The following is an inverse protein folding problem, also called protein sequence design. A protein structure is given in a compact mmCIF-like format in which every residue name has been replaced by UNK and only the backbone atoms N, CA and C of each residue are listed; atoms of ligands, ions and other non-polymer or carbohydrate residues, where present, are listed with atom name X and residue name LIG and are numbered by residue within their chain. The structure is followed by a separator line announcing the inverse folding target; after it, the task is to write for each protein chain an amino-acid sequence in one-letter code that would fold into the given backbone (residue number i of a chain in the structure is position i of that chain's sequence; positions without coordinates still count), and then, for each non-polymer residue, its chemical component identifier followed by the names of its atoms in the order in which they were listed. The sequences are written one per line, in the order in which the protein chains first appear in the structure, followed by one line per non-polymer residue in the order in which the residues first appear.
data_IF_665158250162
#
_entry.id   IF_665158250162
#
_cell.length_a   1.000
_cell.length_b   1.000
_cell.length_c   1.000
_cell.angle_alpha   90.00
_cell.angle_beta   90.00
_cell.angle_gamma   90.00
#
_symmetry.space_group_name_H-M   'P 1'
#
loop_
_entity.id
_entity.type
_entity.pdbx_description
1 polymer ?
#
# COMPACT_ATOMS: atom_id res chain seq x y z
N UNK A 1 -23.17 8.72 0.05
CA UNK A 1 -22.39 7.44 -0.29
C UNK A 1 -22.18 6.47 1.52
N UNK A 2 -22.53 5.23 1.21
CA UNK A 2 -22.46 4.73 2.59
C UNK A 2 -20.94 3.94 2.66
N UNK A 3 -20.11 3.81 4.15
CA UNK A 3 -19.13 2.94 4.17
C UNK A 3 -19.17 1.52 3.00
N UNK A 4 -20.06 0.91 2.33
CA UNK A 4 -20.36 -0.01 1.68
C UNK A 4 -19.11 -0.02 0.50
N UNK A 5 -19.56 1.64 0.09
CA UNK A 5 -18.75 1.42 -1.36
C UNK A 5 -17.04 1.85 -1.32
N UNK A 6 -16.97 2.49 -0.26
CA UNK A 6 -15.57 2.18 0.39
C UNK A 6 -14.39 0.85 0.52
N UNK A 7 -15.60 0.42 0.93
CA UNK A 7 -15.52 -1.45 1.59
C UNK A 7 -15.64 -2.19 -0.02
N UNK A 8 -16.39 -2.02 -1.12
CA UNK A 8 -16.60 -2.32 -2.74
C UNK A 8 -15.25 -2.23 -3.19
N UNK A 9 -14.58 -0.90 -3.50
CA UNK A 9 -13.73 -0.30 -3.64
C UNK A 9 -11.65 -0.97 -3.10
N UNK A 10 -11.89 -1.45 -1.85
CA UNK A 10 -11.16 -1.89 -1.18
C UNK A 10 -11.16 -3.50 -1.26
N UNK A 11 -12.35 -3.97 -1.04
CA UNK A 11 -12.47 -5.49 -2.06
C UNK A 11 -12.05 -5.74 -3.22
N UNK A 12 -12.67 -4.73 -3.84
CA UNK A 12 -11.76 -4.78 -5.57
C UNK A 12 -10.45 -4.59 -5.33
N UNK A 13 -9.50 -3.73 -4.66
CA UNK A 13 -7.90 -3.94 -4.82
C UNK A 13 -7.69 -5.12 -4.34
N UNK A 14 -8.01 -5.38 -3.45
CA UNK A 14 -7.81 -6.76 -2.55
C UNK A 14 -7.60 -8.38 -3.65
N UNK A 15 -8.60 -8.16 -4.34
CA UNK A 15 -8.98 -8.80 -5.17
C UNK A 15 -7.88 -8.76 -6.27
N UNK A 16 -7.45 -7.30 -6.84
CA UNK A 16 -6.54 -7.34 -7.84
C UNK A 16 -4.91 -8.27 -7.24
N UNK A 17 -5.63 -7.77 -6.14
CA UNK A 17 -3.88 -7.55 -5.47
C UNK A 17 -3.56 -9.11 -4.94
N UNK A 18 -4.56 -10.08 -5.15
CA UNK A 18 -4.44 -11.70 -4.71
C UNK A 18 -4.03 -11.75 -6.20
N UNK A 19 -4.38 -11.59 -7.61
CA UNK A 19 -4.81 -11.71 -8.60
C UNK A 19 -3.00 -11.97 -9.01
N UNK A 20 -2.71 -10.06 -8.60
CA UNK A 20 -1.54 -10.09 -8.98
C UNK A 20 -0.29 -10.71 -7.99
N UNK A 21 -0.25 -11.14 -6.81
CA UNK A 21 0.25 -11.96 -5.96
C UNK A 21 1.07 -11.11 -5.12
N UNK A 22 0.56 -9.42 -4.86
CA UNK A 22 1.80 -8.48 -4.37
C UNK A 22 0.96 -8.38 -2.94
N UNK A 23 -0.04 -8.69 -2.19
CA UNK A 23 -0.27 -8.63 -0.99
C UNK A 23 -0.64 -9.65 -0.05
N UNK A 24 -0.16 -9.54 1.23
CA UNK A 24 -0.42 -10.67 2.26
C UNK A 24 -1.80 -10.82 2.83
N UNK A 25 -2.96 -10.22 2.07
CA UNK A 25 -4.20 -10.07 2.31
C UNK A 25 -4.70 -10.37 1.51
N UNK A 26 -5.51 -10.94 1.85
CA UNK A 26 -7.20 -11.16 0.85
C UNK A 26 -8.20 -11.18 1.73
N UNK A 27 -9.60 -10.66 0.93
CA UNK A 27 -10.73 -10.85 1.15
C UNK A 27 -11.22 -12.18 1.54
N UNK A 28 -11.78 -12.77 2.74
CA UNK A 28 -13.00 -13.54 2.82
C UNK A 28 -14.40 -13.63 2.88
N UNK A 29 -15.03 -14.38 1.91
CA UNK A 29 -15.88 -14.02 1.27
C UNK A 29 -17.11 -14.70 2.28
N UNK A 30 -16.63 -15.60 2.98
CA UNK A 30 -17.74 -16.50 4.20
C UNK A 30 -17.60 -15.61 5.03
N UNK A 31 -16.38 -14.71 5.84
CA UNK A 31 -16.34 -14.01 7.12
C UNK A 31 -16.37 -12.81 6.59
N UNK A 32 -16.79 -12.27 5.63
CA UNK A 32 -17.27 -10.84 4.92
C UNK A 32 -16.01 -10.12 5.84
N UNK A 33 -14.78 -10.93 5.53
CA UNK A 33 -13.63 -9.88 6.62
C UNK A 33 -12.43 -9.87 6.02
N UNK A 34 -11.55 -9.39 5.88
CA UNK A 34 -10.26 -8.95 5.29
C UNK A 34 -9.36 -10.02 6.73
N UNK A 35 -9.00 -11.02 5.41
CA UNK A 35 -7.29 -11.94 6.71
C UNK A 35 -6.36 -11.91 5.83
N UNK A 36 -5.35 -12.85 6.17
CA UNK A 36 -4.31 -12.92 6.28
C UNK A 36 -4.11 -13.93 5.10
N UNK A 37 -3.18 -14.04 4.20
CA UNK A 37 -3.09 -15.23 3.74
C UNK A 37 -2.08 -16.67 3.87
N UNK A 38 -2.58 -18.03 3.51
CA UNK A 38 -1.89 -18.91 3.72
C UNK A 38 -0.19 -18.78 4.06
N UNK A 39 0.41 -19.62 4.44
CA UNK A 39 2.07 -19.82 4.41
C UNK A 39 2.74 -19.92 3.15
N UNK A 40 1.79 -20.71 2.26
CA UNK A 40 2.53 -21.12 0.94
C UNK A 40 1.79 -20.07 -0.19
N UNK A 41 1.06 -19.16 0.04
CA UNK A 41 0.89 -18.13 -0.84
C UNK A 41 1.93 -16.79 -0.22
N UNK A 42 1.83 -16.69 0.82
CA UNK A 42 3.61 -15.91 1.16
C UNK A 42 4.31 -16.39 0.76
N UNK A 43 5.13 -17.10 0.36
CA UNK A 43 6.05 -17.63 -0.38
C UNK A 43 6.20 -17.16 -1.93
N UNK A 44 5.14 -17.36 -2.19
CA UNK A 44 4.77 -16.57 -3.50
C UNK A 44 5.05 -15.04 -3.58
N UNK A 45 4.16 -14.20 -2.66
CA UNK A 45 5.05 -12.93 -2.42
C UNK A 45 6.31 -12.61 -2.55
N UNK A 46 7.03 -13.47 -1.61
CA UNK A 46 8.47 -13.17 -1.28
C UNK A 46 8.90 -13.77 -2.11
N UNK A 47 8.80 -14.43 -3.13
CA UNK A 47 9.63 -14.80 -4.84
C UNK A 47 9.26 -13.60 -5.62
N UNK A 48 8.25 -13.12 -5.36
CA UNK A 48 7.60 -11.64 -6.53
C UNK A 48 8.80 -10.45 -5.89
N UNK A 49 8.71 -10.07 -4.56
CA UNK A 49 9.68 -9.44 -4.01
C UNK A 49 10.84 -9.12 -4.02
N UNK A 50 11.33 -10.23 -4.22
CA UNK A 50 12.97 -10.95 -5.02
C UNK A 50 13.24 -10.53 -6.59
N UNK A 51 12.04 -11.08 -7.26
CA UNK A 51 12.50 -10.49 -8.70
C UNK A 51 12.36 -8.97 -9.01
N UNK A 52 11.40 -8.73 -7.61
CA UNK A 52 11.32 -6.96 -8.01
C UNK A 52 12.87 -6.55 -7.60
N UNK A 53 13.45 -6.97 -6.85
CA UNK A 53 14.66 -6.67 -6.28
C UNK A 53 15.70 -6.80 -7.49
N UNK A 54 15.84 -8.16 -8.25
CA UNK A 54 16.39 -8.37 -9.30
C UNK A 54 16.11 -7.64 -10.54
N UNK A 55 15.24 -6.88 -10.72
CA UNK A 55 14.64 -6.21 -12.58
C UNK A 55 15.39 -4.90 -11.59
N UNK A 56 14.88 -4.32 -10.44
CA UNK A 56 15.86 -2.75 -10.02
C UNK A 56 17.33 -3.00 -9.77
N UNK A 57 18.19 -3.89 -9.33
CA UNK A 57 19.53 -4.29 -10.05
C UNK A 57 20.04 -3.98 -11.07
N UNK A 58 19.27 -5.05 -12.15
CA UNK A 58 19.32 -5.40 -13.58
C UNK A 58 19.29 -3.62 -13.89
N UNK A 59 17.96 -2.92 -13.80
CA UNK A 59 18.09 -1.80 -14.17
C UNK A 59 18.84 -0.40 -13.68
N UNK A 60 19.56 -0.60 -12.41
CA UNK A 60 20.65 -0.12 -12.30
C UNK A 60 22.01 -0.23 -12.98
N UNK A 61 22.31 -2.02 -13.34
CA UNK A 61 23.34 -2.12 -14.13
C UNK A 61 23.01 -1.89 -15.95
N UNK A 62 22.19 -1.87 -16.19
CA UNK A 62 21.40 -1.30 -17.63
C UNK A 62 21.82 0.14 -17.33
N UNK A 63 21.59 0.75 -16.90
CA UNK A 63 21.95 2.57 -16.75
C UNK A 63 23.38 2.35 -16.70
N UNK A 64 24.47 2.04 -15.92
CA UNK A 64 25.68 1.98 -15.41
C UNK A 64 26.18 1.84 -16.51
N UNK A 65 25.82 0.38 -17.64
CA UNK A 65 27.07 0.01 -18.77
C UNK A 65 26.47 0.16 -20.21
N UNK A 66 24.98 0.84 -19.52
CA UNK A 66 24.60 1.23 -21.27
C UNK A 66 24.18 2.54 -21.65
N UNK A 67 24.20 3.51 -20.46
CA UNK A 67 23.83 4.56 -21.02
C UNK A 67 25.17 5.15 -21.59
N UNK A 68 25.19 5.75 -23.11
CA UNK A 68 26.34 6.54 -23.76
C UNK A 68 25.71 8.23 -23.67
N UNK A 69 24.61 8.49 -23.40
CA UNK A 69 24.22 10.39 -23.66
C UNK A 69 24.13 10.35 -21.81
N UNK A 70 24.50 11.91 -22.03
CA UNK A 70 23.45 12.44 -20.54
C UNK A 70 22.53 12.38 -20.74
N UNK A 71 21.35 11.98 -21.42
CA UNK A 71 19.86 12.35 -21.49
C UNK A 71 19.58 11.16 -21.47
N UNK A 72 19.87 10.32 -21.77
CA UNK A 72 19.48 8.50 -21.91
C UNK A 72 20.33 8.22 -20.26
N UNK A 73 20.98 8.67 -19.49
CA UNK A 73 21.74 8.32 -18.06
C UNK A 73 20.30 9.35 -17.30
N UNK A 74 20.23 10.26 -17.40
CA UNK A 74 18.78 11.15 -16.70
C UNK A 74 17.80 10.45 -17.04
N UNK A 75 17.01 9.83 -18.05
CA UNK A 75 16.02 9.07 -18.16
C UNK A 75 15.97 7.69 -17.52
N UNK A 76 17.03 6.83 -17.81
CA UNK A 76 17.65 5.64 -17.08
C UNK A 76 17.50 5.66 -15.57
N UNK A 77 18.08 6.78 -14.97
CA UNK A 77 17.95 6.64 -13.63
C UNK A 77 16.31 7.33 -12.75
N UNK A 78 15.24 8.14 -13.64
CA UNK A 78 13.72 8.84 -13.60
C UNK A 78 13.44 7.16 -13.93
N UNK A 79 13.75 6.07 -14.22
CA UNK A 79 12.57 4.88 -14.57
C UNK A 79 12.65 3.85 -13.26
N UNK A 80 14.48 4.15 -13.22
CA UNK A 80 15.14 3.26 -12.34
C UNK A 80 14.43 4.05 -10.83
N UNK A 81 14.78 5.06 -10.28
CA UNK A 81 14.25 5.33 -9.25
C UNK A 81 13.00 5.52 -9.18
N UNK A 82 11.77 5.72 -10.08
CA UNK A 82 10.98 5.86 -9.70
C UNK A 82 10.28 4.25 -9.47
N UNK A 83 10.78 3.33 -9.71
CA UNK A 83 10.18 1.82 -9.50
C UNK A 83 11.11 1.51 -8.25
N UNK A 84 12.20 2.34 -7.61
CA UNK A 84 13.29 1.75 -6.85
C UNK A 84 12.21 2.54 -5.34
N UNK A 85 11.60 3.65 -5.66
CA UNK A 85 10.79 4.20 -4.21
C UNK A 85 9.86 3.52 -4.24
N UNK A 86 8.91 3.44 -5.50
CA UNK A 86 7.25 2.73 -5.51
C UNK A 86 8.16 1.28 -4.35
N UNK A 87 9.66 -0.04 -4.82
CA UNK A 87 9.54 -0.96 -3.94
C UNK A 87 10.25 -0.49 -2.54
N UNK A 88 11.04 0.61 -1.77
CA UNK A 88 10.89 0.97 -0.81
C UNK A 88 9.92 1.16 0.04
N UNK A 89 8.58 1.76 -0.54
CA UNK A 89 7.33 1.85 -0.28
C UNK A 89 6.57 0.74 0.06
N UNK A 90 6.71 -0.43 -0.38
CA UNK A 90 6.20 -1.92 -0.43
C UNK A 90 6.95 -2.93 0.51
N UNK A 91 8.28 -2.33 0.83
CA UNK A 91 9.32 -3.56 1.25
C UNK A 91 9.07 -3.65 2.36
N UNK A 92 7.69 -4.83 2.39
CA UNK A 92 7.60 -5.62 3.50
C UNK A 92 8.23 -6.72 3.97
N UNK A 93 9.08 -7.35 5.02
CA UNK A 93 9.82 -8.87 5.31
C UNK A 93 8.79 -9.50 5.55
N UNK A 94 7.51 -9.25 6.35
CA UNK A 94 6.35 -10.02 7.12
C UNK A 94 5.54 -9.61 6.83
N UNK A 95 4.01 -10.39 6.53
CA UNK A 95 3.02 -10.10 6.77
C UNK A 95 2.22 -9.34 7.69
N UNK A 96 2.35 -7.92 7.89
CA UNK A 96 1.82 -7.15 9.28
C UNK A 96 0.43 -7.45 9.28
N UNK A 97 0.01 -8.18 10.51
CA UNK A 97 -1.30 -8.32 11.11
C UNK A 97 -2.36 -6.64 11.19
N UNK A 98 -1.78 -6.17 11.79
CA UNK A 98 -2.38 -4.62 12.37
C UNK A 98 -2.91 -4.07 11.32
N UNK A 99 -2.53 -3.74 9.94
CA UNK A 99 -3.26 -3.12 9.01
C UNK A 99 -4.68 -3.57 8.54
N UNK A 100 -4.89 -5.17 8.68
CA UNK A 100 -5.69 -6.02 8.63
C UNK A 100 -6.47 -5.88 9.88
N UNK A 101 -6.19 -5.68 10.93
CA UNK A 101 -6.82 -5.78 11.84
C UNK A 101 -7.97 -4.31 11.86
N UNK A 102 -7.01 -3.18 11.83
CA UNK A 102 -7.52 -1.79 11.62
C UNK A 102 -8.28 -1.94 10.69
N UNK A 103 -8.07 -2.36 9.31
CA UNK A 103 -9.24 -2.48 8.48
C UNK A 103 -10.59 -2.74 8.74
N UNK A 104 -10.28 -4.38 9.48
CA UNK A 104 -11.13 -5.10 9.51
C UNK A 104 -12.50 -4.42 10.79
N UNK A 105 -11.89 -3.24 11.73
CA UNK A 105 -12.51 -2.63 12.59
C UNK A 105 -13.12 -1.52 12.34
N UNK A 106 -12.37 -0.85 11.53
CA UNK A 106 -12.80 0.68 10.48
C UNK A 106 -14.23 0.10 9.99
N UNK A 107 -14.20 -1.47 9.60
CA UNK A 107 -15.35 -1.86 8.80
C UNK A 107 -16.48 -2.81 9.12
N UNK A 108 -15.71 -2.92 10.47
CA UNK A 108 -16.87 -3.81 11.44
C UNK A 108 -17.74 -2.81 12.43
N UNK A 109 -17.33 -1.26 12.21
CA UNK A 109 -18.25 -0.09 12.65
C UNK A 109 -19.51 0.41 12.67
N UNK A 110 -20.58 -0.08 13.40
CA UNK A 110 -21.49 -0.33 12.49
C UNK A 110 -21.65 1.91 12.09
N UNK A 111 -22.77 1.80 11.46
CA UNK A 111 -22.97 2.79 9.91
C UNK A 111 -23.70 3.92 10.63
N UNK A 112 -22.60 5.04 10.88
CA UNK A 112 -23.04 6.30 11.80
C UNK A 112 -23.63 7.00 10.57
N UNK A 113 -24.42 8.18 11.04
CA UNK A 113 -25.04 9.06 10.44
C UNK A 113 -24.55 10.21 9.60
N UNK A 114 -23.41 10.07 8.51
CA UNK A 114 -22.29 10.83 7.93
C UNK A 114 -23.46 12.04 7.34
N UNK A 115 -22.84 13.44 7.97
CA UNK A 115 -23.16 14.63 7.40
C UNK A 115 -22.96 14.58 5.83
N UNK A 116 -23.51 15.62 5.21
CA UNK A 116 -22.97 15.52 3.83
C UNK A 116 -21.89 16.32 3.13
N UNK A 117 -20.77 16.86 4.26
CA UNK A 117 -19.54 16.95 4.30
C UNK A 117 -18.54 15.87 4.30
N UNK A 118 -19.03 15.06 4.75
CA UNK A 118 -17.95 13.56 5.33
C UNK A 118 -18.76 12.86 4.02
N UNK A 119 -19.78 12.60 3.36
CA UNK A 119 -20.09 12.06 2.15
C UNK A 119 -19.89 12.52 1.33
N UNK A 120 -19.24 13.67 0.70
CA UNK A 120 -18.48 14.12 -0.11
C UNK A 120 -17.30 13.60 -0.34
N UNK A 121 -16.49 13.82 0.92
CA UNK A 121 -15.08 13.57 1.56
C UNK A 121 -14.72 11.89 0.89
N UNK A 122 -15.42 11.09 1.33
CA UNK A 122 -16.08 9.51 1.20
C UNK A 122 -15.88 9.26 -0.21
N UNK A 123 -16.79 10.36 -0.79
CA UNK A 123 -16.76 9.93 -2.23
C UNK A 123 -15.57 10.55 -3.26
N UNK A 124 -14.91 11.71 -2.70
CA UNK A 124 -13.91 11.84 -3.36
C UNK A 124 -12.50 11.08 -2.86
N UNK A 125 -12.57 10.43 -1.94
CA UNK A 125 -11.66 9.29 -1.66
C UNK A 125 -11.64 8.03 -2.58
N UNK A 126 -12.72 7.65 -2.71
CA UNK A 126 -12.78 6.54 -4.08
C UNK A 126 -12.72 6.88 -5.17
N UNK A 127 -13.04 7.90 -5.51
CA UNK A 127 -12.63 8.22 -7.08
C UNK A 127 -11.14 8.55 -6.66
N UNK A 128 -10.51 9.01 -5.86
CA UNK A 128 -8.80 8.82 -6.02
C UNK A 128 -8.36 7.35 -5.84
N UNK A 129 -9.18 6.56 -5.32
CA UNK A 129 -8.48 5.44 -5.25
C UNK A 129 -8.49 4.81 -6.51
N UNK A 130 -9.85 4.59 -7.61
CA UNK A 130 -10.08 3.80 -8.49
C UNK A 130 -9.26 4.93 -9.76
N UNK A 131 -8.86 6.42 -9.51
CA UNK A 131 -8.36 7.02 -10.59
C UNK A 131 -6.53 6.30 -10.27
N UNK A 132 -6.20 6.53 -8.81
CA UNK A 132 -5.02 5.88 -8.64
C UNK A 132 -4.77 4.40 -9.44
N UNK A 133 -5.69 3.31 -8.92
CA UNK A 133 -5.47 2.52 -9.58
C UNK A 133 -5.45 2.48 -10.96
N UNK A 134 -5.97 2.58 -12.03
CA UNK A 134 -5.97 3.35 -13.07
C UNK A 134 -4.90 3.81 -13.72
N UNK A 135 -4.43 4.60 -13.02
CA UNK A 135 -2.80 5.35 -13.18
C UNK A 135 -1.80 3.99 -13.30
N UNK A 136 -2.05 2.92 -12.25
CA UNK A 136 -0.98 2.26 -12.27
C UNK A 136 -1.00 1.11 -13.60
N UNK A 137 -2.42 0.91 -14.23
CA UNK A 137 -2.59 0.32 -14.99
C UNK A 137 -1.93 0.75 -16.35
N UNK A 138 -2.19 2.00 -16.50
CA UNK A 138 -1.70 2.64 -17.74
C UNK A 138 -0.26 2.77 -17.55
N UNK A 139 0.32 3.20 -16.52
CA UNK A 139 1.84 3.11 -16.69
C UNK A 139 2.47 1.88 -16.52
N UNK A 140 2.02 0.59 -16.42
CA UNK A 140 2.54 -0.35 -16.66
C UNK A 140 2.58 -0.89 -17.83
N UNK A 141 1.32 -0.77 -18.61
CA UNK A 141 1.20 -0.68 -20.03
C UNK A 141 2.10 0.02 -20.69
N UNK A 142 1.81 1.41 -20.16
CA UNK A 142 3.31 1.97 -20.59
C UNK A 142 4.58 1.70 -20.80
N UNK A 143 5.18 1.05 -19.51
CA UNK A 143 6.23 0.63 -19.42
C UNK A 143 6.26 -0.97 -20.40
N UNK A 144 5.68 -1.74 -20.22
CA UNK A 144 5.07 -3.17 -21.23
C UNK A 144 5.58 -2.90 -22.56
N UNK A 145 4.79 -1.48 -23.47
CA UNK A 145 4.91 -1.23 -24.40
C UNK A 145 6.28 -0.44 -24.68
N UNK A 146 7.17 0.68 -24.16
CA UNK A 146 8.31 0.94 -23.90
C UNK A 146 9.19 -0.27 -24.19
N UNK A 147 9.45 -1.25 -23.53
CA UNK A 147 10.08 -2.34 -24.16
C UNK A 147 10.02 -2.97 -24.91
N UNK A 148 9.07 -2.93 -25.94
CA UNK A 148 8.66 -3.64 -27.07
C UNK A 148 9.15 -2.51 -28.49
N UNK A 149 9.03 -1.09 -28.11
CA UNK A 149 8.93 0.02 -28.88
C UNK A 149 10.67 0.23 -29.11
N UNK A 150 11.13 0.32 -27.72
CA UNK A 150 12.39 0.91 -27.47
C UNK A 150 13.34 0.11 -26.52
N UNK A 151 13.70 -1.24 -27.07
CA UNK A 151 13.66 -2.43 -26.06
C UNK A 151 15.50 -1.89 -25.49
N UNK A 152 16.25 -1.19 -26.42
CA UNK A 152 17.52 -0.80 -25.83
C UNK A 152 17.60 0.39 -25.02
N UNK A 153 16.45 1.39 -25.09
CA UNK A 153 16.39 2.20 -23.61
C UNK A 153 17.12 1.70 -22.43
N UNK A 154 18.07 2.78 -21.57
CA UNK A 154 18.60 2.60 -20.23
C UNK A 154 17.61 2.37 -19.53
N UNK A 155 17.86 1.52 -18.68
CA UNK A 155 16.43 1.53 -17.49
C UNK A 155 15.74 0.73 -17.94
N UNK A 156 15.61 0.11 -18.85
CA UNK A 156 14.57 -1.35 -19.22
C UNK A 156 15.24 -2.64 -19.33
N UNK A 157 14.62 -3.79 -18.46
CA UNK A 157 15.35 -4.87 -18.74
C UNK A 157 15.92 -5.36 -19.97
N UNK A 158 15.26 -5.12 -21.07
CA UNK A 158 15.15 -5.33 -22.23
C UNK A 158 16.92 -5.33 -23.07
N UNK A 159 17.43 -4.01 -21.88
CA UNK A 159 18.73 -3.53 -22.51
C UNK A 159 19.66 -4.33 -22.25
N UNK A 160 19.53 -5.20 -21.53
CA UNK A 160 20.91 -6.22 -21.04
C UNK A 160 20.88 -6.65 -22.62
N UNK A 161 20.19 -7.41 -23.45
CA UNK A 161 19.89 -8.01 -24.48
C UNK A 161 20.37 -7.35 -25.78
N UNK A 162 20.50 -6.16 -25.81
CA UNK A 162 21.06 -5.11 -27.00
C UNK A 162 22.31 -5.41 -26.97
N UNK A 163 22.81 -5.97 -27.80
CA UNK A 163 24.66 -5.98 -28.46
C UNK A 163 24.60 -5.21 -29.92
N UNK A 164 25.63 -4.56 -30.02
CA UNK A 164 25.35 -3.98 -31.11
C UNK A 164 25.01 -4.46 -32.28
N UNK A 165 25.61 -5.92 -32.18
CA UNK A 165 25.03 -7.04 -33.71
C UNK A 165 23.63 -7.64 -33.48
N UNK A 166 23.15 -7.71 -32.70
CA UNK A 166 21.71 -7.70 -32.37
C UNK A 166 20.26 -7.23 -32.74
N UNK A 167 21.00 -5.56 -32.72
CA UNK A 167 19.93 -5.02 -32.99
C UNK A 167 18.92 -4.98 -34.29
N UNK A 168 19.33 -5.79 -35.28
CA UNK A 168 18.81 -6.07 -36.43
C UNK A 168 18.18 -7.26 -36.55
N UNK A 169 18.04 -8.30 -35.30
CA UNK A 169 17.94 -9.37 -35.31
C UNK A 169 16.24 -9.88 -34.41
N UNK A 170 16.03 -8.70 -33.54
CA UNK A 170 14.94 -8.82 -32.33
C UNK A 170 13.58 -9.16 -33.14
N UNK A 171 13.80 -10.17 -33.43
CA UNK A 171 12.45 -11.31 -33.60
C UNK A 171 11.07 -10.77 -32.50
N UNK A 172 10.04 -10.10 -32.78
CA UNK A 172 9.00 -9.77 -31.59
C UNK A 172 9.39 -10.95 -30.84
N UNK A 173 9.46 -12.15 -30.98
CA UNK A 173 8.89 -13.25 -29.81
C UNK A 173 9.68 -13.31 -28.97
N UNK A 174 11.05 -13.12 -29.08
CA UNK A 174 12.19 -12.60 -27.81
C UNK A 174 11.81 -11.31 -27.26
N UNK A 175 11.33 -10.26 -27.27
CA UNK A 175 10.61 -8.89 -26.91
C UNK A 175 9.36 -8.95 -25.84
N UNK A 176 8.75 -10.35 -26.46
CA UNK A 176 6.82 -10.04 -25.77
C UNK A 176 7.58 -10.40 -24.44
N UNK A 177 8.36 -11.38 -23.90
CA UNK A 177 8.56 -12.38 -22.39
C UNK A 177 9.07 -10.32 -21.63
N UNK A 178 10.20 -9.96 -22.28
CA UNK A 178 9.90 -8.73 -21.40
C UNK A 178 9.31 -7.92 -20.96
N UNK A 179 8.47 -7.29 -21.84
CA UNK A 179 7.50 -6.90 -22.01
C UNK A 179 5.98 -7.19 -20.92
N UNK A 180 5.78 -8.76 -20.74
CA UNK A 180 4.99 -9.01 -20.21
C UNK A 180 6.06 -9.19 -18.43
N UNK A 181 7.58 -9.50 -18.06
CA UNK A 181 7.59 -8.93 -17.22
C UNK A 181 7.91 -7.82 -16.57
N UNK A 182 8.01 -6.35 -17.53
CA UNK A 182 8.39 -4.80 -17.01
C UNK A 182 6.97 -4.64 -16.62
N UNK A 183 5.90 -5.32 -17.50
CA UNK A 183 4.44 -4.82 -16.84
C UNK A 183 3.95 -5.61 -15.32
N UNK A 184 4.17 -7.32 -15.42
CA UNK A 184 4.15 -7.57 -13.85
C UNK A 184 5.05 -7.23 -12.92
N UNK A 185 5.96 -7.00 -13.06
CA UNK A 185 7.13 -6.17 -12.11
C UNK A 185 6.43 -4.82 -11.75
N UNK A 186 5.69 -4.00 -12.78
CA UNK A 186 5.39 -2.69 -12.58
C UNK A 186 4.12 -2.86 -11.51
N UNK A 187 3.23 -3.30 -12.48
CA UNK A 187 1.85 -3.58 -11.78
C UNK A 187 2.25 -4.52 -9.96
N UNK A 188 3.30 -5.17 -9.68
CA UNK A 188 3.20 -5.74 -8.71
C UNK A 188 3.94 -4.84 -7.44
N UNK A 189 4.47 -3.72 -7.89
CA UNK A 189 4.86 -2.70 -6.94
C UNK A 189 4.10 -1.81 -6.98
N UNK A 190 3.27 -1.39 -7.77
CA UNK A 190 2.01 -0.50 -7.77
C UNK A 190 1.21 -0.80 -6.76
N UNK A 191 0.57 -2.00 -7.41
CA UNK A 191 -0.34 -2.60 -6.35
C UNK A 191 0.03 -2.68 -4.77
N UNK A 192 1.17 -3.22 -4.75
CA UNK A 192 1.74 -3.18 -3.24
C UNK A 192 1.24 -2.06 -2.70
N UNK A 193 2.31 -0.92 -3.21
CA UNK A 193 2.32 0.30 -2.77
C UNK A 193 0.41 1.13 -2.69
N UNK A 194 0.04 0.80 -3.74
CA UNK A 194 -1.73 1.11 -3.09
C UNK A 194 -2.42 0.87 -2.23
N UNK A 195 -2.21 -0.86 -1.92
CA UNK A 195 -1.85 -1.22 -0.44
C UNK A 195 -2.16 -0.77 0.42
N UNK A 196 -0.83 -0.37 1.26
CA UNK A 196 -0.36 0.50 2.01
C UNK A 196 -0.55 1.77 2.15
N UNK A 197 -0.55 2.78 1.19
CA UNK A 197 -0.54 3.84 0.96
C UNK A 197 -1.89 4.65 1.00
N UNK A 198 -2.72 4.13 0.20
CA UNK A 198 -4.21 4.18 -0.38
C UNK A 198 -5.27 3.32 1.03
N UNK A 199 -5.07 2.30 0.82
CA UNK A 199 -6.31 1.04 1.46
C UNK A 199 -5.98 1.35 2.77
N UNK A 200 -4.82 1.14 3.49
CA UNK A 200 -4.45 1.39 4.74
C UNK A 200 -4.49 2.52 5.86
N UNK A 201 -2.98 3.61 4.96
CA UNK A 201 -3.09 4.91 5.74
C UNK A 201 -3.73 6.00 5.44
N UNK A 202 -4.32 5.94 4.19
CA UNK A 202 -4.88 7.34 3.42
C UNK A 202 -6.44 6.93 4.28
N UNK A 203 -7.53 5.55 4.49
CA UNK A 203 -8.59 5.53 4.47
C UNK A 203 -8.27 5.62 6.12
N UNK A 204 -7.24 4.78 6.65
CA UNK A 204 -7.30 5.30 8.18
C UNK A 204 -7.10 6.93 8.50
N UNK A 205 -5.99 7.43 8.00
CA UNK A 205 -6.41 9.06 8.34
C UNK A 205 -7.95 9.87 7.96
N UNK A 206 -8.40 9.52 7.01
CA UNK A 206 -9.93 9.83 6.26
C UNK A 206 -11.17 9.36 7.71
N UNK A 207 -10.76 8.00 7.92
CA UNK A 207 -11.91 7.76 9.07
C UNK A 207 -11.48 8.22 10.85
N UNK A 208 -10.26 8.72 10.60
CA UNK A 208 -9.46 9.33 12.38
C UNK A 208 -10.17 10.39 12.35
N UNK A 209 -10.03 11.47 11.09
CA UNK A 209 -10.51 12.60 10.54
C UNK A 209 -11.73 12.65 10.96
N UNK A 210 -12.93 11.66 10.25
CA UNK A 210 -14.33 11.65 10.72
C UNK A 210 -14.56 11.60 12.20
N UNK A 211 -14.43 10.24 12.36
CA UNK A 211 -14.08 10.26 13.74
C UNK A 211 -14.10 11.33 15.15
N UNK A 212 -12.59 11.96 14.86
CA UNK A 212 -12.68 13.19 15.94
C UNK A 212 -13.77 14.50 15.40
N UNK A 213 -13.73 14.27 14.14
CA UNK A 213 -15.24 15.80 13.69
C UNK A 213 -16.55 15.53 14.14
N UNK A 214 -16.85 14.10 14.46
CA UNK A 214 -17.52 13.60 15.32
C UNK A 214 -17.57 14.09 16.89
N UNK A 215 -16.75 13.83 17.22
CA UNK A 215 -16.48 13.74 18.84
C UNK A 215 -16.52 15.40 18.86
N UNK A 216 -15.61 15.52 18.50
CA UNK A 216 -15.83 17.44 18.91
C UNK A 216 -17.12 17.67 18.91
N UNK A 217 -18.03 17.52 17.45
CA UNK A 217 -19.30 17.93 18.01
C UNK A 217 -19.90 17.38 19.04
N UNK A 218 -19.86 16.11 19.35
CA UNK A 218 -20.61 15.24 20.61
C UNK A 218 -20.21 16.42 21.51
N UNK A 219 -18.92 16.69 21.89
CA UNK A 219 -17.96 17.79 23.02
C UNK A 219 -18.90 18.40 23.26
N UNK A 220 -19.08 19.47 22.07
CA UNK A 220 -19.63 20.44 21.90
C UNK A 220 -21.27 20.42 22.19
N UNK A 221 -21.72 19.55 22.38
CA UNK A 221 -23.28 19.59 22.65
C UNK A 221 -23.26 19.28 24.12
N UNK A 222 -22.10 18.55 24.92
CA UNK A 222 -22.14 18.58 26.20
C UNK A 222 -22.74 16.53 25.97
N UNK A 223 -22.79 15.92 25.34
CA UNK A 223 -23.42 14.44 25.06
C UNK A 223 -21.58 13.99 24.93
N UNK A 224 -20.67 14.06 25.38
CA UNK A 224 -19.61 12.87 25.18
C UNK A 224 -19.48 12.15 26.25
N UNK A 225 -19.34 10.86 26.35
CA UNK A 225 -19.20 10.01 27.00
C UNK A 225 -17.57 9.70 26.91
N UNK A 226 -16.65 9.56 27.90
CA UNK A 226 -15.55 8.87 27.84
C UNK A 226 -14.99 7.93 27.25
N UNK A 227 -16.05 7.17 26.79
CA UNK A 227 -15.86 5.56 25.93
C UNK A 227 -15.18 6.38 24.15
N UNK A 228 -16.42 7.69 23.41
CA UNK A 228 -15.85 8.01 22.47
C UNK A 228 -14.45 8.56 22.13
N UNK A 229 -13.99 9.10 23.05
CA UNK A 229 -12.31 9.46 23.47
C UNK A 229 -11.53 8.79 23.10
N UNK A 230 -11.57 7.85 24.59
CA UNK A 230 -10.96 6.16 24.11
C UNK A 230 -10.36 5.68 22.59
N UNK A 231 -11.93 5.51 22.11
CA UNK A 231 -11.84 5.08 20.73
C UNK A 231 -11.15 6.04 19.71
N UNK A 232 -10.92 7.37 19.50
CA UNK A 232 -10.02 8.25 18.78
C UNK A 232 -8.80 8.07 19.28
N UNK A 233 -8.81 8.24 20.46
CA UNK A 233 -7.09 7.48 20.76
C UNK A 233 -6.53 6.17 20.62
N UNK A 234 -7.28 5.05 20.91
CA UNK A 234 -7.16 3.40 19.80
C UNK A 234 -6.83 3.87 18.83
N UNK A 235 -7.53 4.33 17.57
CA UNK A 235 -7.40 4.87 16.19
C UNK A 235 -6.21 5.87 16.06
N UNK A 236 -5.58 6.48 17.08
CA UNK A 236 -4.80 7.37 16.59
C UNK A 236 -2.83 6.39 16.94
N UNK A 237 -3.31 5.67 17.84
CA UNK A 237 -2.05 4.56 18.44
C UNK A 237 -2.06 3.53 17.35
N UNK A 238 -2.91 3.02 16.78
CA UNK A 238 -3.00 1.70 15.66
C UNK A 238 -2.42 2.16 14.75
N UNK A 239 -2.64 3.26 14.07
CA UNK A 239 -2.76 4.20 12.63
C UNK A 239 -0.47 4.45 12.92
N UNK A 240 -0.49 5.00 14.24
CA UNK A 240 1.07 5.46 14.26
C UNK A 240 1.20 4.25 14.36
N UNK A 241 1.21 2.96 14.74
CA UNK A 241 2.04 1.74 15.03
C UNK A 241 2.01 1.16 13.81
N UNK A 242 0.96 1.20 12.43
CA UNK A 242 1.02 1.24 11.45
C UNK A 242 2.07 1.75 10.47
N UNK A 243 2.88 3.24 11.24
CA UNK A 243 3.34 3.87 10.08
C UNK A 243 5.04 3.51 10.33
N UNK A 244 5.39 2.26 11.53
CA UNK A 244 6.51 1.76 11.96
C UNK A 244 6.69 -0.03 11.58
N UNK A 245 6.99 0.51 10.28
CA UNK A 245 7.46 -1.47 9.85
C UNK A 245 9.03 -1.20 10.89
N UNK A 246 8.92 -2.75 11.24
CA UNK A 246 9.75 -3.04 11.92
C UNK A 246 11.24 -3.00 11.64
N UNK A 247 11.43 -2.26 10.15
CA UNK A 247 12.85 -1.94 9.25
C UNK A 247 13.31 -0.41 9.61
N UNK A 248 12.84 0.41 10.91
CA UNK A 248 13.60 1.42 10.77
C UNK A 248 13.57 2.81 10.10
N UNK A 249 13.19 2.68 8.66
CA UNK A 249 13.50 3.86 7.87
C UNK A 249 11.59 4.35 7.71
N UNK A 250 12.45 5.86 8.25
CA UNK A 250 11.61 6.96 8.43
C UNK A 250 10.45 7.25 7.07
N UNK A 251 9.33 7.35 7.95
CA UNK A 251 8.02 8.04 7.16
C UNK A 251 7.75 8.86 8.48
N UNK A 252 8.88 9.98 9.15
CA UNK A 252 9.15 11.16 9.96
C UNK A 252 8.20 11.88 9.52
N UNK A 253 6.74 12.45 9.63
CA UNK A 253 6.83 13.42 9.99
C UNK A 253 4.46 13.94 9.33
N UNK A 254 4.18 13.33 10.01
CA UNK A 254 2.92 13.62 10.43
C UNK A 254 1.99 13.55 11.75
N UNK A 255 2.57 14.33 12.68
CA UNK A 255 1.95 14.23 14.38
C UNK A 255 1.34 15.49 14.18
N UNK A 256 -0.40 15.06 14.24
CA UNK A 256 -1.58 15.57 14.71
C UNK A 256 -1.27 16.70 16.21
N UNK A 257 -0.90 17.09 16.19
CA UNK A 257 -0.44 17.31 17.92
C UNK A 257 -2.26 18.11 17.85
N UNK A 258 -2.68 17.47 18.36
CA UNK A 258 -4.07 17.77 19.31
C UNK A 258 -3.31 18.46 20.51
N UNK A 259 -3.49 19.44 20.29
CA UNK A 259 -2.42 20.46 22.32
C UNK A 259 -2.94 19.76 23.31
N UNK A 260 -3.05 18.49 23.27
CA UNK A 260 -3.43 17.90 24.68
C UNK A 260 -2.72 16.69 24.90
N UNK A 261 -1.72 17.44 25.67
CA UNK A 261 -0.91 16.31 26.23
C UNK A 261 0.66 16.31 25.18
N UNK A 262 1.48 16.10 26.00
CA UNK A 262 3.00 15.65 25.46
C UNK A 262 3.00 14.04 25.47
N UNK A 263 2.92 13.39 23.52
CA UNK A 263 2.83 11.94 23.81
C UNK A 263 4.56 11.95 23.85
N UNK A 264 4.34 10.86 24.76
CA UNK A 264 5.94 10.15 24.68
C UNK A 264 6.47 9.23 23.64
N UNK A 265 6.65 9.17 22.38
CA UNK A 265 6.76 9.07 21.23
C UNK A 265 6.89 7.15 21.81
N UNK A 266 6.46 6.71 22.15
CA UNK A 266 6.99 5.03 21.95
C UNK A 266 6.83 4.35 20.79
N UNK A 267 7.97 4.84 19.79
CA UNK A 267 8.46 3.85 19.09
C UNK A 267 9.02 2.38 19.75
N UNK A 268 7.97 1.49 19.90
CA UNK A 268 8.40 0.22 19.75
C UNK A 268 9.99 -0.27 20.34
N UNK A 269 9.98 -0.17 21.63
CA UNK A 269 11.51 -0.92 22.27
C UNK A 269 11.38 -2.13 21.66
N UNK A 270 12.82 -2.83 21.31
CA UNK A 270 12.87 -4.08 21.01
C UNK A 270 12.88 -4.99 22.05
N UNK A 271 11.32 -5.15 22.96
CA UNK A 271 11.27 -6.20 23.82
C UNK A 271 10.97 -7.24 22.83
N UNK A 272 11.69 -8.53 23.77
CA UNK A 272 11.86 -9.73 23.22
C UNK A 272 10.02 -10.04 23.14
N UNK A 273 9.70 -10.75 21.73
CA UNK A 273 8.83 -11.65 21.35
C UNK A 273 7.79 -12.18 22.49
N UNK A 274 7.05 -11.55 23.26
CA UNK A 274 5.70 -11.73 24.15
C UNK A 274 4.70 -11.34 22.61
N UNK A 275 3.75 -12.15 22.23
CA UNK A 275 2.51 -12.25 21.51
C UNK A 275 1.96 -11.02 21.92
N UNK A 276 1.31 -9.94 21.00
CA UNK A 276 0.91 -8.72 21.46
C UNK A 276 -0.47 -9.09 22.19
N UNK A 277 -0.82 -7.91 23.37
CA UNK A 277 -1.46 -8.05 24.14
C UNK A 277 -3.10 -7.15 23.76
N UNK A 278 -2.85 -6.94 22.72
CA UNK A 278 -3.69 -5.98 21.87
C UNK A 278 -4.66 -6.94 21.44
N UNK A 279 -4.66 -8.39 20.72
CA UNK A 279 -5.88 -9.34 20.80
C UNK A 279 -6.94 -9.60 21.80
N UNK A 280 -6.17 -9.43 22.92
CA UNK A 280 -7.08 -9.29 24.34
C UNK A 280 -8.03 -8.34 24.46
N UNK A 281 -7.70 -6.88 23.98
CA UNK A 281 -8.27 -5.74 24.18
C UNK A 281 -9.34 -5.94 22.98
N UNK A 282 -9.45 -5.91 21.40
CA UNK A 282 -10.22 -6.18 20.23
C UNK A 282 -11.15 -7.13 20.90
N UNK A 283 -11.09 -8.33 21.51
CA UNK A 283 -12.16 -9.50 22.09
C UNK A 283 -12.55 -9.06 23.07
N UNK A 284 -12.43 -7.98 23.93
CA UNK A 284 -12.93 -7.69 25.23
C UNK A 284 -13.69 -6.75 24.77
N UNK A 285 -13.97 -5.87 24.13
CA UNK A 285 -15.01 -5.03 23.49
C UNK A 285 -16.08 -5.72 22.61
N UNK A 286 -15.57 -6.79 22.10
CA UNK A 286 -16.49 -7.43 20.88
C UNK A 286 -17.40 -8.58 22.06
N UNK A 287 -17.03 -8.73 23.09
CA UNK A 287 -17.83 -9.15 24.05
C UNK A 287 -18.66 -8.26 25.09
N UNK A 288 -18.40 -7.17 25.16
CA UNK A 288 -19.03 -6.43 26.01
C UNK A 288 -20.28 -5.36 25.34
N UNK A 289 -20.00 -5.82 24.31
CA UNK A 289 -21.39 -5.30 23.43
C UNK A 289 -22.19 -5.89 22.58
N UNK A 290 -22.12 -7.40 23.26
CA UNK A 290 -23.38 -8.55 23.29
C UNK A 290 -24.25 -7.98 24.42
#
# INVERSE_FOLDING_TARGET
MSKIAILRCIKHHLNLGDYFLTTFVTWDEKLGKIRLIGKNKSKIVHAGTILQLAVIAARIWSVVTKATSLIETVIGIAITSLTTIAFLLRFEISADYLPVQFLNFVFSTKDLAYTPKEKMFLTCLRVFMDLVAFGCFTMASIYGLLSVLLPCQPGLVSSLICTEELVLAFSPGVLIPFAFLEFIVYMQVGLGGMYYILSVLLTGVTFLWIECGTFIRNFEAGLTHQIEYRKVQMFEKILNACRCPHNGYVLAGVSFKLGVYPADFFCCGEGEHDEPRVDRFVQREEYEEM
#
